data_IF_392672344552
#
_entry.id   IF_392672344552
#
_cell.length_a   1.000
_cell.length_b   1.000
_cell.length_c   1.000
_cell.angle_alpha   90.00
_cell.angle_beta   90.00
_cell.angle_gamma   90.00
#
_symmetry.space_group_name_H-M   'P 1'
#
loop_
_entity.id
_entity.type
_entity.pdbx_description
1 polymer ?
#
# COMPACT_ATOMS: atom_id res chain seq x y z
N UNK A 1 -28.25 -16.12 -75.45
CA UNK A 1 -27.88 -15.32 -75.09
C UNK A 1 -28.02 -14.92 -73.42
N UNK A 2 -27.65 -15.54 -72.56
CA UNK A 2 -28.06 -14.96 -71.10
C UNK A 2 -26.99 -16.45 -70.11
N UNK A 3 -25.81 -16.07 -69.94
CA UNK A 3 -25.35 -16.76 -68.90
C UNK A 3 -25.97 -16.90 -67.37
N UNK A 4 -26.42 -17.30 -66.89
CA UNK A 4 -27.08 -17.73 -65.16
C UNK A 4 -25.23 -18.08 -64.08
N UNK A 5 -25.29 -18.20 -63.08
CA UNK A 5 -24.21 -18.87 -62.51
C UNK A 5 -24.99 -19.07 -61.32
N UNK A 6 -24.83 -20.55 -61.00
CA UNK A 6 -25.35 -21.03 -60.18
C UNK A 6 -24.92 -20.98 -58.19
N UNK A 7 -25.54 -20.64 -57.70
CA UNK A 7 -25.15 -20.26 -56.04
C UNK A 7 -26.22 -21.42 -55.31
N UNK A 8 -25.66 -22.14 -54.15
CA UNK A 8 -25.70 -23.67 -53.79
C UNK A 8 -26.57 -23.69 -52.78
N UNK A 9 -27.24 -24.60 -52.32
CA UNK A 9 -28.10 -25.75 -51.28
C UNK A 9 -27.50 -24.98 -50.19
N UNK A 10 -29.10 -25.08 -48.91
CA UNK A 10 -29.29 -25.08 -47.65
C UNK A 10 -28.42 -25.84 -46.77
N UNK A 11 -27.89 -25.97 -46.19
CA UNK A 11 -27.56 -26.43 -44.43
C UNK A 11 -27.74 -25.40 -43.71
N UNK A 12 -28.38 -25.98 -42.59
CA UNK A 12 -28.54 -27.13 -41.83
C UNK A 12 -28.89 -26.99 -39.93
N UNK A 13 -30.10 -27.01 -39.77
CA UNK A 13 -30.40 -26.62 -38.72
C UNK A 13 -29.81 -27.21 -37.27
N UNK A 14 -28.68 -26.69 -36.27
CA UNK A 14 -28.21 -27.16 -35.17
C UNK A 14 -27.54 -25.78 -34.59
N UNK A 15 -28.29 -25.13 -34.11
CA UNK A 15 -27.86 -24.05 -33.45
C UNK A 15 -28.77 -24.35 -31.67
N UNK A 16 -27.78 -24.47 -30.75
CA UNK A 16 -27.94 -24.65 -29.64
C UNK A 16 -28.44 -23.42 -28.88
N UNK A 17 -29.82 -23.85 -28.09
CA UNK A 17 -30.66 -22.60 -28.07
C UNK A 17 -30.03 -22.07 -26.52
N UNK A 18 -29.04 -20.82 -26.36
CA UNK A 18 -28.62 -20.17 -25.54
C UNK A 18 -29.56 -19.80 -24.52
N UNK A 19 -30.18 -19.79 -23.48
CA UNK A 19 -31.08 -19.69 -22.30
C UNK A 19 -30.51 -18.02 -21.96
N UNK A 20 -31.14 -17.31 -22.75
CA UNK A 20 -31.17 -15.75 -22.51
C UNK A 20 -32.23 -15.74 -21.67
N UNK A 21 -31.82 -16.14 -20.46
CA UNK A 21 -32.49 -15.46 -19.01
C UNK A 21 -31.97 -13.78 -19.28
N UNK A 22 -32.57 -12.90 -19.70
CA UNK A 22 -32.22 -11.88 -19.67
C UNK A 22 -32.30 -11.65 -17.30
N UNK A 23 -31.32 -11.13 -17.18
CA UNK A 23 -30.86 -10.59 -16.00
C UNK A 23 -31.28 -9.25 -15.62
N UNK A 24 -32.65 -9.31 -15.35
CA UNK A 24 -33.13 -7.79 -14.91
C UNK A 24 -32.71 -7.25 -14.47
N UNK A 25 -32.07 -6.10 -14.36
CA UNK A 25 -31.31 -5.05 -13.77
C UNK A 25 -31.92 -4.86 -12.47
N UNK A 26 -32.22 -5.46 -11.50
CA UNK A 26 -33.26 -4.59 -10.39
C UNK A 26 -32.19 -3.21 -10.27
N UNK A 27 -33.01 -2.42 -10.43
CA UNK A 27 -32.76 -0.71 -10.05
C UNK A 27 -32.84 -0.77 -8.70
N UNK A 28 -32.01 -1.15 -7.87
CA UNK A 28 -32.47 -0.96 -6.64
C UNK A 28 -32.76 0.59 -5.98
N UNK A 29 -33.83 0.77 -4.84
CA UNK A 29 -33.64 1.97 -4.24
C UNK A 29 -32.45 2.64 -4.19
N UNK A 30 -32.50 3.67 -4.96
CA UNK A 30 -31.26 4.91 -4.14
C UNK A 30 -31.52 5.26 -2.77
N UNK A 31 -30.85 4.91 -2.03
CA UNK A 31 -31.08 5.08 -0.65
C UNK A 31 -30.49 6.24 -0.29
N UNK A 32 -30.93 7.08 -0.35
CA UNK A 32 -30.41 8.79 -0.18
C UNK A 32 -30.19 8.74 1.67
N UNK A 33 -28.34 8.89 1.55
CA UNK A 33 -28.35 8.99 3.01
C UNK A 33 -28.66 10.10 3.43
N UNK A 34 -28.88 11.28 4.07
CA UNK A 34 -29.14 12.10 4.68
C UNK A 34 -27.58 12.68 5.06
N UNK A 35 -27.32 13.77 4.54
CA UNK A 35 -25.86 14.09 5.22
C UNK A 35 -26.04 14.22 6.49
N UNK A 36 -24.99 13.47 7.51
CA UNK A 36 -24.84 13.62 9.04
C UNK A 36 -25.11 15.19 9.29
N UNK A 37 -25.68 15.60 10.80
CA UNK A 37 -25.73 17.18 11.11
C UNK A 37 -23.99 17.71 11.18
N UNK A 38 -23.69 19.03 10.53
CA UNK A 38 -22.61 19.37 10.80
C UNK A 38 -21.83 18.58 9.88
N UNK A 39 -21.69 17.77 8.84
CA UNK A 39 -21.24 18.15 7.83
C UNK A 39 -21.72 18.72 6.71
N UNK A 40 -20.93 19.00 5.88
CA UNK A 40 -21.49 19.49 3.83
C UNK A 40 -20.34 19.12 3.36
N UNK A 41 -21.22 18.83 2.15
CA UNK A 41 -20.30 18.49 0.69
C UNK A 41 -19.18 19.29 0.00
N UNK A 42 -17.96 18.41 0.39
CA UNK A 42 -16.83 19.58 0.06
C UNK A 42 -17.14 20.00 -1.57
N UNK A 43 -17.17 21.08 -2.41
CA UNK A 43 -17.42 22.06 -2.90
C UNK A 43 -16.81 21.40 -4.04
N UNK A 44 -16.90 20.81 -5.49
CA UNK A 44 -16.95 20.02 -6.62
C UNK A 44 -15.08 20.85 -7.10
N UNK A 45 -14.92 22.22 -7.14
CA UNK A 45 -13.57 23.01 -7.30
C UNK A 45 -12.46 22.37 -6.35
N UNK A 46 -12.82 22.31 -5.23
CA UNK A 46 -11.56 21.84 -4.19
C UNK A 46 -11.61 19.98 -4.10
N UNK A 47 -12.83 19.39 -5.09
CA UNK A 47 -12.07 18.01 -5.49
C UNK A 47 -11.03 18.06 -6.21
N UNK A 48 -9.54 16.99 -5.95
CA UNK A 48 -8.72 16.82 -7.01
C UNK A 48 -9.28 15.42 -7.75
N UNK A 49 -9.89 15.41 -9.14
CA UNK A 49 -10.15 14.82 -9.76
C UNK A 49 -9.53 14.04 -11.17
N UNK A 50 -8.06 14.70 -11.01
CA UNK A 50 -7.26 13.91 -11.66
C UNK A 50 -6.85 12.12 -11.48
N UNK A 51 -6.02 11.59 -12.93
CA UNK A 51 -6.17 9.95 -12.68
C UNK A 51 -5.06 9.91 -11.44
N UNK A 52 -5.42 8.52 -11.04
CA UNK A 52 -4.13 8.59 -9.27
C UNK A 52 -2.72 8.43 -10.22
N UNK A 53 -2.50 8.55 -11.39
CA UNK A 53 -1.37 8.06 -12.03
C UNK A 53 -0.51 9.71 -12.28
N UNK A 54 -1.16 10.82 -12.43
CA UNK A 54 -0.88 12.29 -12.71
C UNK A 54 -0.10 12.50 -11.52
N UNK A 55 -1.37 11.97 -10.16
CA UNK A 55 -0.67 12.60 -8.75
C UNK A 55 0.44 11.50 -7.91
N UNK A 56 0.59 10.18 -8.57
CA UNK A 56 1.60 9.37 -8.01
C UNK A 56 3.38 10.43 -9.10
N UNK A 57 2.87 10.80 -10.15
CA UNK A 57 3.93 11.77 -10.54
C UNK A 57 4.67 12.80 -9.21
N UNK A 58 3.07 13.55 -9.14
CA UNK A 58 3.28 15.14 -8.36
C UNK A 58 4.31 14.34 -7.06
N UNK A 59 4.02 13.25 -6.80
CA UNK A 59 4.79 12.68 -5.39
C UNK A 59 5.89 12.35 -5.40
N UNK A 60 6.13 11.50 -6.40
CA UNK A 60 7.58 11.35 -6.49
C UNK A 60 8.04 12.35 -6.89
N UNK A 61 8.14 13.54 -7.22
CA UNK A 61 8.59 14.51 -7.97
C UNK A 61 8.07 15.91 -7.15
N UNK A 62 8.15 16.21 -6.09
CA UNK A 62 7.50 17.05 -5.59
C UNK A 62 8.17 18.11 -5.52
N UNK A 63 7.70 19.87 -5.22
CA UNK A 63 8.62 20.76 -5.36
C UNK A 63 9.25 21.01 -4.39
N UNK A 64 10.28 21.62 -4.35
CA UNK A 64 11.36 22.30 -3.75
C UNK A 64 10.98 22.78 -1.73
N UNK A 65 11.37 21.96 -1.07
CA UNK A 65 11.09 22.80 0.21
C UNK A 65 11.15 24.46 0.45
N UNK A 66 10.41 24.85 -0.05
CA UNK A 66 10.06 26.70 0.70
C UNK A 66 10.56 27.19 2.03
N UNK A 67 11.16 27.66 2.16
CA UNK A 67 11.20 28.21 4.15
C UNK A 67 10.41 29.10 4.50
N UNK A 68 9.32 30.02 3.34
CA UNK A 68 9.04 30.99 3.89
C UNK A 68 7.43 30.15 4.26
N UNK A 69 6.81 29.04 3.24
CA UNK A 69 5.65 28.57 3.44
C UNK A 69 5.93 27.17 4.23
N UNK A 70 5.21 27.49 5.72
CA UNK A 70 5.67 25.81 6.46
C UNK A 70 4.49 25.14 6.58
N UNK A 71 3.86 24.71 4.94
CA UNK A 71 3.04 23.70 4.80
C UNK A 71 3.11 22.41 4.09
N UNK A 72 4.43 22.13 5.24
CA UNK A 72 4.64 20.53 5.22
C UNK A 72 4.32 19.64 5.35
N UNK A 73 4.04 18.21 4.98
CA UNK A 73 3.99 16.99 5.29
C UNK A 73 4.52 15.71 4.92
N UNK A 74 5.22 15.34 5.69
CA UNK A 74 6.19 14.16 5.30
C UNK A 74 5.61 12.91 5.72
N UNK A 75 5.57 12.05 5.07
CA UNK A 75 5.48 10.53 4.89
C UNK A 75 6.68 9.72 4.96
N UNK A 76 7.13 8.74 5.92
CA UNK A 76 8.08 7.68 5.60
C UNK A 76 7.92 6.43 5.13
N UNK A 77 8.56 5.87 4.05
CA UNK A 77 8.76 4.82 3.74
C UNK A 77 9.82 4.20 2.87
N UNK A 78 10.62 3.47 4.06
CA UNK A 78 12.22 3.38 3.65
C UNK A 78 12.74 2.68 2.12
N UNK A 79 12.03 2.37 2.09
CA UNK A 79 12.12 1.59 0.05
C UNK A 79 11.53 3.03 -1.20
N UNK A 80 11.07 4.22 -0.77
CA UNK A 80 9.98 4.80 -1.57
C UNK A 80 8.61 4.82 -1.78
N UNK A 81 8.33 5.61 -2.28
CA UNK A 81 6.90 5.72 -2.35
C UNK A 81 6.58 4.61 -3.26
N UNK A 82 7.15 4.40 -4.61
CA UNK A 82 7.20 2.72 -5.82
C UNK A 82 7.30 1.59 -5.23
N UNK A 83 7.71 1.49 -4.01
CA UNK A 83 7.83 0.17 -3.21
C UNK A 83 6.33 0.36 -2.43
N UNK A 84 5.76 1.41 -1.76
CA UNK A 84 4.62 1.16 -0.97
C UNK A 84 3.99 0.35 -1.34
N UNK A 85 3.15 -0.73 -0.35
CA UNK A 85 1.48 -1.62 -0.52
C UNK A 85 0.95 -0.71 -1.12
N UNK A 86 -0.10 -1.15 -2.03
CA UNK A 86 -1.29 -0.39 -2.65
C UNK A 86 -2.34 0.46 -1.61
N UNK A 87 -2.50 -0.24 -0.67
CA UNK A 87 -3.53 0.87 0.73
C UNK A 87 -2.55 1.59 1.32
N UNK A 88 -1.05 1.65 1.25
CA UNK A 88 -0.57 2.69 2.05
C UNK A 88 -0.52 3.62 0.57
N UNK A 89 -0.15 3.66 -0.21
CA UNK A 89 -0.28 4.69 -1.62
C UNK A 89 -1.94 5.18 -1.90
N UNK A 90 -3.09 4.73 -1.34
CA UNK A 90 -4.11 5.05 -1.61
C UNK A 90 -4.26 6.46 -0.21
N UNK A 91 -3.38 6.11 0.42
CA UNK A 91 -3.55 6.96 1.98
C UNK A 91 -3.03 8.14 1.81
N UNK A 92 -1.52 8.10 1.01
CA UNK A 92 -1.00 8.78 0.78
C UNK A 92 -1.58 10.29 -0.37
N UNK A 93 -2.02 9.51 -1.50
CA UNK A 93 -3.19 9.97 -2.53
C UNK A 93 -4.08 10.96 -1.51
N UNK A 94 -4.91 10.32 -1.03
CA UNK A 94 -5.88 10.31 0.13
C UNK A 94 -5.85 12.08 0.04
N UNK A 95 -4.00 12.09 0.95
CA UNK A 95 -3.92 13.61 1.68
C UNK A 95 -4.23 14.27 0.99
N UNK A 96 -3.14 13.93 -0.57
CA UNK A 96 -2.41 14.65 -1.61
C UNK A 96 -3.97 15.74 -2.25
N UNK A 97 -5.19 15.22 -2.55
CA UNK A 97 -6.37 15.31 -2.86
C UNK A 97 -6.50 16.36 -2.34
N UNK A 98 -6.51 16.40 -0.69
CA UNK A 98 -7.19 16.93 0.13
C UNK A 98 -6.68 18.26 0.40
N UNK A 99 -4.96 18.22 0.44
CA UNK A 99 -4.21 19.46 0.88
C UNK A 99 -3.20 20.13 -0.11
N UNK A 100 -2.85 19.47 -1.37
CA UNK A 100 -2.51 20.22 -2.06
C UNK A 100 -3.15 21.62 -2.88
N UNK A 101 -4.11 21.46 -3.12
CA UNK A 101 -5.06 21.97 -3.09
C UNK A 101 -4.98 23.45 -2.29
N UNK A 102 -4.96 23.13 -1.18
CA UNK A 102 -4.98 23.91 0.12
C UNK A 102 -3.24 24.72 0.24
N UNK A 103 -2.16 24.32 -0.82
CA UNK A 103 -1.06 25.06 -0.53
C UNK A 103 -0.25 24.04 0.15
N UNK A 104 -0.36 22.68 0.60
CA UNK A 104 0.48 22.29 1.23
C UNK A 104 1.00 20.94 0.30
N UNK A 105 2.37 20.73 0.13
CA UNK A 105 3.31 19.74 0.09
C UNK A 105 3.37 18.28 0.31
N UNK A 106 3.38 17.62 -0.38
CA UNK A 106 3.24 16.33 0.35
C UNK A 106 4.75 15.48 0.18
N UNK A 107 5.45 15.03 1.12
CA UNK A 107 6.90 14.72 0.60
C UNK A 107 6.52 12.88 1.46
N UNK A 108 7.16 11.89 0.85
CA UNK A 108 7.49 10.80 0.93
C UNK A 108 8.84 10.59 0.96
N UNK A 109 9.33 10.60 2.42
CA UNK A 109 10.98 10.68 2.42
C UNK A 109 10.94 9.05 2.85
N UNK A 110 12.06 8.34 2.06
CA UNK A 110 12.82 7.42 2.23
C UNK A 110 14.35 7.40 2.67
N UNK A 111 14.97 6.23 2.27
CA UNK A 111 16.48 6.04 2.77
C UNK A 111 17.31 5.18 1.88
N UNK A 112 16.71 5.37 0.29
CA UNK A 112 17.23 4.80 -1.18
C UNK A 112 18.42 5.91 -1.44
N UNK A 113 19.37 5.15 -1.74
CA UNK A 113 20.55 6.02 -2.07
C UNK A 113 20.53 6.97 -3.36
N UNK A 114 20.80 7.62 -3.54
CA UNK A 114 20.28 8.79 -4.78
C UNK A 114 19.42 9.15 -5.11
N UNK A 115 18.36 8.96 -4.06
CA UNK A 115 16.91 9.72 -3.89
C UNK A 115 16.75 10.80 -3.72
N UNK A 116 16.36 11.67 -4.78
CA UNK A 116 16.13 13.19 -4.32
C UNK A 116 14.93 13.26 -2.92
N UNK A 117 14.27 11.88 -2.81
CA UNK A 117 13.19 11.79 -1.33
C UNK A 117 14.45 11.42 -0.42
N UNK A 118 15.56 10.81 -0.59
CA UNK A 118 16.24 10.33 0.61
C UNK A 118 16.54 11.44 1.64
N UNK A 119 16.34 11.18 2.70
CA UNK A 119 16.15 12.11 4.13
C UNK A 119 17.55 12.94 4.56
N UNK A 120 18.52 12.39 3.98
CA UNK A 120 19.96 12.79 3.97
C UNK A 120 20.33 14.28 3.30
N UNK A 121 19.15 14.20 2.35
CA UNK A 121 18.86 15.74 1.54
C UNK A 121 18.04 16.86 2.22
N UNK A 122 17.35 16.39 3.02
CA UNK A 122 16.74 17.36 4.00
C UNK A 122 17.11 17.96 5.24
N UNK A 123 17.63 17.25 5.86
CA UNK A 123 18.45 16.78 7.15
C UNK A 123 20.14 16.42 7.42
N UNK A 124 20.98 16.87 7.69
CA UNK A 124 22.28 15.88 8.34
C UNK A 124 21.57 15.02 9.10
N UNK A 125 22.08 13.79 8.34
CA UNK A 125 21.66 12.60 9.08
C UNK A 125 22.87 11.66 9.83
N UNK A 126 24.50 13.01 9.69
CA UNK A 126 25.88 12.42 10.55
C UNK A 126 25.79 13.36 11.66
N UNK A 127 25.00 14.04 11.94
CA UNK A 127 24.70 14.46 13.20
C UNK A 127 23.98 13.72 14.34
N UNK A 128 25.47 13.87 15.37
CA UNK A 128 24.91 12.82 16.68
C UNK A 128 24.33 13.74 17.76
N UNK A 129 23.94 15.38 17.25
CA UNK A 129 22.80 15.69 18.05
C UNK A 129 21.27 15.74 17.21
N UNK A 130 21.57 15.32 16.67
CA UNK A 130 20.02 14.85 15.48
C UNK A 130 19.71 13.68 15.76
N UNK A 131 20.73 13.02 15.37
CA UNK A 131 20.76 11.24 15.26
C UNK A 131 21.58 10.33 16.32
N UNK A 132 20.49 9.30 16.93
CA UNK A 132 21.80 8.39 17.98
C UNK A 132 22.39 7.48 16.89
N UNK A 133 23.80 7.47 17.46
CA UNK A 133 24.51 6.32 17.20
C UNK A 133 24.42 5.34 16.12
N UNK A 134 23.42 4.62 16.73
CA UNK A 134 22.60 3.12 16.03
C UNK A 134 22.29 3.52 15.24
N UNK A 135 21.71 4.84 14.65
CA UNK A 135 21.31 5.20 13.33
C UNK A 135 22.30 5.27 12.30
N UNK A 136 23.11 6.48 12.59
CA UNK A 136 24.02 6.70 12.38
C UNK A 136 24.94 5.88 11.61
N UNK A 137 25.42 4.68 12.56
CA UNK A 137 26.05 3.61 12.08
C UNK A 137 25.37 1.93 11.44
N UNK A 138 23.71 2.76 10.87
CA UNK A 138 23.07 1.57 10.43
C UNK A 138 22.59 0.31 10.79
N UNK A 139 22.85 0.56 12.41
CA UNK A 139 22.43 -0.84 13.51
C UNK A 139 21.38 -0.87 13.94
N UNK A 140 20.08 -0.36 13.52
CA UNK A 140 18.46 0.17 13.79
C UNK A 140 18.24 -1.42 13.38
N UNK A 141 18.18 -2.24 14.23
CA UNK A 141 18.09 -3.65 14.26
C UNK A 141 16.57 -3.95 14.61
N UNK A 142 16.57 -5.28 14.05
CA UNK A 142 15.08 -5.83 14.84
C UNK A 142 13.76 -5.88 13.96
N UNK A 143 12.97 -6.83 14.64
CA UNK A 143 11.62 -6.71 13.94
C UNK A 143 10.51 -5.77 13.37
N UNK A 144 11.07 -4.38 13.74
CA UNK A 144 10.59 -3.43 14.28
C UNK A 144 11.30 -2.45 13.25
N UNK A 145 12.54 -2.57 12.97
CA UNK A 145 13.69 -1.69 12.41
C UNK A 145 13.38 -0.62 11.05
N UNK A 146 12.23 -0.70 10.50
CA UNK A 146 11.77 0.28 9.63
C UNK A 146 10.68 1.31 10.75
N UNK A 147 9.91 0.80 11.54
CA UNK A 147 9.19 1.40 12.35
C UNK A 147 10.17 2.47 13.21
N UNK A 148 11.03 2.15 13.92
CA UNK A 148 11.95 2.77 14.74
C UNK A 148 12.86 3.66 14.14
N UNK A 149 13.16 3.45 12.98
CA UNK A 149 13.93 4.30 12.13
C UNK A 149 12.87 5.78 11.54
N UNK A 150 11.43 5.29 11.43
CA UNK A 150 10.62 6.60 11.08
C UNK A 150 10.19 7.45 12.49
N UNK A 151 10.29 6.91 13.43
CA UNK A 151 10.20 7.63 14.55
C UNK A 151 11.24 8.43 14.89
N UNK A 152 12.90 7.95 14.69
CA UNK A 152 13.37 8.75 14.36
C UNK A 152 14.14 9.65 13.70
N UNK A 153 13.87 9.73 12.10
CA UNK A 153 13.48 10.79 11.46
C UNK A 153 12.38 11.60 11.48
N UNK A 154 11.64 11.55 12.12
CA UNK A 154 9.90 12.27 12.30
C UNK A 154 10.71 13.49 13.67
N UNK A 155 11.87 13.42 14.30
CA UNK A 155 11.96 14.59 15.00
C UNK A 155 12.84 15.31 14.36
N UNK A 156 14.12 15.39 13.54
CA UNK A 156 14.73 16.37 13.15
C UNK A 156 13.92 17.40 11.87
N UNK A 157 13.34 16.32 11.37
CA UNK A 157 12.64 17.11 9.93
C UNK A 157 11.23 17.87 10.94
N UNK A 158 10.23 17.92 12.21
CA UNK A 158 10.01 18.44 12.61
C UNK A 158 10.40 20.03 13.25
N UNK A 159 11.62 19.54 13.81
CA UNK A 159 12.85 20.63 14.26
C UNK A 159 13.44 21.35 13.12
N UNK A 160 13.51 21.40 12.14
CA UNK A 160 14.11 21.93 10.97
C UNK A 160 13.01 22.70 10.29
N UNK A 161 11.71 22.13 9.85
CA UNK A 161 10.59 22.95 8.88
C UNK A 161 9.41 23.02 9.55
N UNK A 162 8.83 22.80 11.32
CA UNK A 162 8.27 22.65 11.41
C UNK A 162 6.54 22.07 10.93
N UNK A 163 5.37 21.87 12.16
CA UNK A 163 4.04 22.11 10.97
C UNK A 163 3.37 20.24 10.63
N UNK A 164 2.79 19.97 11.32
CA UNK A 164 1.61 19.11 9.99
C UNK A 164 1.88 17.07 10.23
N UNK A 165 1.65 17.04 11.53
CA UNK A 165 1.62 15.68 11.18
C UNK A 165 0.58 14.73 11.35
N UNK A 166 0.37 14.55 9.84
CA UNK A 166 0.12 12.87 9.97
C UNK A 166 1.16 11.94 9.42
N UNK A 167 2.05 11.68 10.23
CA UNK A 167 3.21 10.41 9.51
C UNK A 167 2.42 9.04 10.24
N UNK A 168 1.43 8.97 8.70
CA UNK A 168 0.77 7.79 8.74
C UNK A 168 2.09 6.45 8.69
N UNK A 169 2.41 5.94 10.09
CA UNK A 169 3.40 4.58 10.03
C UNK A 169 2.40 3.48 9.32
N UNK A 170 3.25 3.57 8.06
CA UNK A 170 2.50 2.25 7.19
C UNK A 170 3.58 1.01 7.72
N UNK A 171 3.23 -0.04 8.42
CA UNK A 171 4.01 -0.74 8.65
C UNK A 171 4.31 -1.60 7.36
N UNK A 172 5.77 -2.20 6.81
CA UNK A 172 5.71 -2.85 5.64
C UNK A 172 5.58 -4.34 6.95
N UNK A 173 4.34 -4.99 7.01
CA UNK A 173 4.06 -5.82 7.31
C UNK A 173 4.45 -7.24 6.12
N UNK A 174 6.09 -7.77 6.73
CA UNK A 174 6.43 -8.65 5.47
C UNK A 174 5.17 -9.88 5.83
N UNK A 175 4.99 -11.03 4.67
CA UNK A 175 3.79 -11.96 4.31
C UNK A 175 3.67 -12.59 5.92
N UNK A 176 2.41 -12.57 5.95
CA UNK A 176 2.03 -13.23 7.10
C UNK A 176 2.58 -14.92 7.41
N UNK A 177 3.25 -15.06 8.80
CA UNK A 177 3.52 -16.25 9.09
C UNK A 177 2.92 -17.38 9.18
N UNK A 178 2.02 -17.36 8.18
CA UNK A 178 0.62 -18.54 8.33
C UNK A 178 1.31 -19.76 7.43
N UNK A 179 2.49 -19.94 7.13
CA UNK A 179 2.95 -20.86 5.96
C UNK A 179 4.02 -21.53 6.31
N UNK A 180 5.12 -21.29 6.92
CA UNK A 180 6.15 -21.39 7.61
C UNK A 180 6.68 -22.65 8.47
N UNK A 181 5.75 -22.48 9.17
CA UNK A 181 5.27 -23.44 10.48
C UNK A 181 4.81 -24.46 10.16
N UNK A 182 4.23 -24.33 8.89
CA UNK A 182 3.13 -26.04 8.77
C UNK A 182 4.44 -26.53 7.99
N UNK A 183 5.46 -26.28 7.57
CA UNK A 183 6.17 -27.04 6.82
C UNK A 183 7.56 -27.43 7.63
N UNK A 184 7.62 -26.95 8.65
CA UNK A 184 8.36 -27.26 10.06
C UNK A 184 8.06 -28.27 10.49
N UNK A 185 6.67 -28.36 11.08
CA UNK A 185 6.34 -29.28 12.17
C UNK A 185 6.36 -30.99 11.04
N UNK A 186 5.95 -30.52 9.69
CA UNK A 186 6.36 -31.75 8.76
C UNK A 186 7.46 -32.81 8.58
N UNK A 187 8.62 -31.93 9.06
CA UNK A 187 9.84 -32.80 8.68
C UNK A 187 10.30 -32.88 9.84
N UNK A 188 9.63 -33.23 11.14
CA UNK A 188 10.36 -33.62 12.64
C UNK A 188 9.68 -35.22 13.20
N UNK A 189 8.88 -36.02 12.32
CA UNK A 189 8.77 -37.06 12.27
C UNK A 189 9.04 -38.16 11.77
N UNK A 190 10.03 -38.65 12.00
CA UNK A 190 10.36 -40.04 11.85
C UNK A 190 11.04 -40.75 13.43
N UNK A 191 10.57 -40.45 14.37
CA UNK A 191 10.63 -41.42 15.52
C UNK A 191 10.10 -41.77 16.58
N UNK A 192 8.77 -41.97 16.48
CA UNK A 192 7.57 -41.26 18.01
C UNK A 192 6.78 -42.77 17.34
N UNK A 193 7.25 -43.95 16.35
CA UNK A 193 6.31 -44.80 15.77
C UNK A 193 6.97 -46.33 16.71
N UNK A 194 7.82 -46.05 17.40
CA UNK A 194 8.70 -47.17 17.74
C UNK A 194 9.02 -47.46 19.20
N UNK A 195 8.08 -46.93 19.71
CA UNK A 195 8.27 -46.50 21.24
C UNK A 195 6.80 -47.03 21.80
N UNK A 196 5.94 -47.64 21.20
CA UNK A 196 4.43 -47.80 21.72
C UNK A 196 4.40 -49.37 20.93
N UNK A 197 5.14 -49.93 21.18
CA UNK A 197 5.35 -51.61 21.03
C UNK A 197 6.24 -52.05 22.09
N UNK A 198 6.63 -51.79 23.48
CA UNK A 198 7.26 -51.69 23.84
C UNK A 198 6.94 -52.27 25.53
N UNK A 199 5.65 -51.43 26.02
CA UNK A 199 4.98 -51.59 27.39
C UNK A 199 3.74 -52.68 27.22
N UNK A 200 3.07 -52.52 26.42
CA UNK A 200 1.75 -53.69 26.65
C UNK A 200 2.46 -55.79 26.45
N UNK A 201 3.71 -55.90 26.83
CA UNK A 201 4.06 -57.00 26.81
C UNK A 201 4.17 -57.21 28.23
N UNK A 202 3.92 -56.47 28.93
CA UNK A 202 4.49 -56.90 30.65
C UNK A 202 3.37 -56.73 31.67
N UNK A 203 2.35 -57.30 31.41
CA UNK A 203 1.06 -57.53 32.05
C UNK A 203 0.14 -58.59 31.96
N UNK A 204 0.77 -59.66 31.13
CA UNK A 204 0.28 -60.71 30.86
C UNK A 204 0.80 -61.87 31.13
N UNK A 205 1.30 -62.03 32.67
CA UNK A 205 1.72 -63.67 33.54
C UNK A 205 1.42 -63.21 34.88
#
# INVERSE_FOLDING_TARGET
MSVLVSDPVRAGETAIPASSKEAQVQTLPVLEYPIPSGCHAIPAEELDLRPDAEIDEDIVNPKPISTEWQKNIFFFWHSGYETMHPYTKRNVRAHYRRLAKKGWNIYVINRVEGSPLNIAEFVDVTDPELFPKAYIDGRVGGEFAPQHTSDLVRWPLLRKYGVGHHLLQLGSRGPPRSRQLLLRLAAQQPALLARTQAVVGAVER
#
